data_IF_973046962905
#
_entry.id   IF_973046962905
#
_cell.length_a   1.000
_cell.length_b   1.000
_cell.length_c   1.000
_cell.angle_alpha   90.00
_cell.angle_beta   90.00
_cell.angle_gamma   90.00
#
_symmetry.space_group_name_H-M   'P 1'
#
loop_
_entity.id
_entity.type
_entity.pdbx_description
1 polymer ?
#
# COMPACT_ATOMS: atom_id res chain seq x y z
N UNK A 1 10.83 -11.32 -20.36
CA UNK A 1 10.58 -9.86 -19.52
C UNK A 1 9.87 -10.16 -18.34
N UNK A 2 10.66 -10.59 -17.32
CA UNK A 2 10.05 -10.89 -15.94
C UNK A 2 9.58 -9.96 -15.19
N UNK A 3 8.00 -10.56 -14.89
CA UNK A 3 6.61 -9.56 -14.31
C UNK A 3 7.13 -8.38 -14.08
N UNK A 4 6.37 -7.20 -14.44
CA UNK A 4 6.48 -6.08 -13.98
C UNK A 4 4.90 -6.52 -12.51
N UNK A 5 5.85 -6.68 -11.36
CA UNK A 5 4.94 -6.58 -10.39
C UNK A 5 5.00 -5.32 -10.07
N UNK A 6 3.68 -5.10 -10.53
CA UNK A 6 3.03 -3.45 -10.34
C UNK A 6 3.99 -2.94 -8.84
N UNK A 7 5.19 -1.69 -9.07
CA UNK A 7 5.42 -1.24 -8.07
C UNK A 7 4.80 -0.95 -6.81
N UNK A 8 3.55 -0.54 -7.09
CA UNK A 8 2.50 -0.41 -5.97
C UNK A 8 2.24 -1.82 -5.03
N UNK A 9 2.00 -3.07 -5.63
CA UNK A 9 1.55 -4.46 -5.16
C UNK A 9 2.83 -5.27 -3.78
N UNK A 10 3.86 -4.80 -4.83
CA UNK A 10 5.27 -4.72 -3.85
C UNK A 10 5.87 -4.21 -3.05
N UNK A 11 5.24 -3.15 -2.88
CA UNK A 11 5.53 -2.15 -1.72
C UNK A 11 4.11 -2.14 -0.58
N UNK A 12 3.06 -2.64 -1.26
CA UNK A 12 1.99 -3.11 -0.39
C UNK A 12 2.79 -4.37 0.86
N UNK A 13 2.88 -5.10 -0.29
CA UNK A 13 3.51 -6.65 0.67
C UNK A 13 4.78 -6.62 1.55
N UNK A 14 5.45 -5.60 0.92
CA UNK A 14 6.82 -5.24 2.21
C UNK A 14 6.21 -4.58 3.33
N UNK A 15 5.29 -3.45 3.24
CA UNK A 15 4.44 -2.77 4.29
C UNK A 15 4.09 -3.89 5.50
N UNK A 16 3.02 -4.89 4.59
CA UNK A 16 2.32 -5.65 5.72
C UNK A 16 3.48 -6.79 6.58
N UNK A 17 4.68 -7.01 6.08
CA UNK A 17 6.05 -7.98 6.20
C UNK A 17 6.09 -7.10 7.32
N UNK A 18 6.93 -5.72 7.02
CA UNK A 18 7.45 -4.94 8.50
C UNK A 18 6.38 -4.66 9.86
N UNK A 19 4.79 -4.40 9.28
CA UNK A 19 3.77 -4.36 10.41
C UNK A 19 3.71 -5.43 11.01
N UNK A 20 4.32 -6.97 10.51
CA UNK A 20 4.05 -8.10 11.36
C UNK A 20 5.37 -8.33 12.41
N UNK A 21 6.84 -7.29 11.87
CA UNK A 21 7.98 -7.53 12.32
C UNK A 21 8.34 -6.58 13.42
N UNK A 22 7.56 -5.50 13.87
CA UNK A 22 7.45 -4.46 15.00
C UNK A 22 7.64 -3.20 14.01
N UNK A 23 7.83 -3.63 13.15
CA UNK A 23 8.06 -2.20 11.86
C UNK A 23 7.05 -0.93 11.77
N UNK A 24 5.91 -0.80 12.70
CA UNK A 24 4.38 -0.58 12.63
C UNK A 24 4.48 0.93 12.07
N UNK A 25 5.63 1.92 12.75
CA UNK A 25 5.16 3.02 12.14
C UNK A 25 6.04 3.24 10.65
N UNK A 26 7.15 2.50 10.47
CA UNK A 26 7.85 2.67 8.76
C UNK A 26 6.63 1.96 7.93
N UNK A 27 5.87 1.07 8.19
CA UNK A 27 4.83 0.05 7.79
C UNK A 27 4.05 1.30 7.27
N UNK A 28 3.48 1.90 8.19
CA UNK A 28 2.02 3.21 8.27
C UNK A 28 2.54 4.06 7.36
N UNK A 29 3.90 3.99 6.92
CA UNK A 29 3.96 5.69 6.32
C UNK A 29 4.26 5.37 5.09
N UNK A 30 4.65 3.80 4.49
CA UNK A 30 4.57 3.15 3.27
C UNK A 30 3.08 2.96 2.64
N UNK A 31 1.91 2.52 3.35
CA UNK A 31 0.29 2.56 3.42
C UNK A 31 -0.01 3.88 2.95
N UNK A 32 0.51 4.87 3.58
CA UNK A 32 -0.43 6.64 3.71
C UNK A 32 0.46 6.80 2.77
N UNK A 33 1.83 6.73 2.12
CA UNK A 33 2.70 6.68 0.61
C UNK A 33 1.67 6.15 -0.74
N UNK A 34 1.22 4.80 -0.57
CA UNK A 34 0.55 4.46 -1.70
C UNK A 34 -0.98 4.82 -1.60
N UNK A 35 -1.67 5.11 -0.62
CA UNK A 35 -2.68 6.35 -0.36
C UNK A 35 -2.99 7.46 -1.22
N UNK A 36 -1.56 8.03 -0.48
CA UNK A 36 -1.58 9.26 -1.34
C UNK A 36 -1.54 9.37 -3.19
N UNK A 37 -0.43 8.74 -3.18
CA UNK A 37 0.12 8.51 -4.49
C UNK A 37 -0.87 7.63 -5.46
N UNK A 38 -1.68 6.86 -4.53
CA UNK A 38 -3.06 6.59 -5.37
C UNK A 38 -4.71 7.32 -5.67
N UNK A 39 -4.38 8.62 -4.65
CA UNK A 39 -4.85 9.76 -5.11
C UNK A 39 -4.42 10.85 -6.45
N UNK A 40 -3.45 11.09 -6.50
CA UNK A 40 -3.24 11.28 -7.33
C UNK A 40 -2.81 10.76 -8.97
N UNK A 41 -2.87 9.20 -9.20
CA UNK A 41 -3.30 8.63 -10.25
C UNK A 41 -4.25 9.14 -11.35
N UNK A 42 -4.32 8.77 -12.58
CA UNK A 42 -5.60 9.65 -13.58
C UNK A 42 -5.86 7.82 -14.27
N UNK A 43 -6.72 8.08 -14.49
CA UNK A 43 -7.37 7.31 -15.90
C UNK A 43 -6.66 5.82 -15.63
N UNK A 44 -6.03 4.90 -16.29
CA UNK A 44 -5.59 3.06 -16.39
C UNK A 44 -4.49 3.01 -14.97
N UNK A 45 -3.90 4.25 -14.55
CA UNK A 45 -3.18 3.58 -13.56
C UNK A 45 -4.33 3.78 -12.17
N UNK A 46 -5.20 4.61 -11.90
CA UNK A 46 -5.97 4.25 -10.90
C UNK A 46 -6.50 3.25 -10.86
N UNK A 47 -6.95 2.15 -12.15
CA UNK A 47 -7.69 0.98 -12.60
C UNK A 47 -6.86 0.15 -11.59
N UNK A 48 -5.15 -0.17 -11.84
CA UNK A 48 -4.40 -1.07 -11.41
C UNK A 48 -3.96 -1.00 -9.85
N UNK A 49 -4.15 0.83 -9.61
CA UNK A 49 -3.67 0.89 -8.13
C UNK A 49 -4.89 1.22 -7.29
N UNK A 50 -6.33 0.79 -7.76
CA UNK A 50 -7.27 1.01 -6.80
C UNK A 50 -7.33 0.04 -5.75
N UNK A 51 -6.77 -1.52 -5.97
CA UNK A 51 -7.03 -3.10 -5.11
C UNK A 51 -6.40 -2.37 -3.91
N UNK A 52 -4.81 -1.87 -4.25
CA UNK A 52 -3.67 -1.89 -3.29
C UNK A 52 -3.75 -0.50 -2.92
N UNK A 53 -4.85 0.86 -2.92
CA UNK A 53 -4.77 1.87 -2.17
C UNK A 53 -5.87 1.41 -1.50
N UNK A 54 -7.25 0.29 -1.88
CA UNK A 54 -7.90 -0.19 -0.50
C UNK A 54 -7.58 -0.79 0.47
N UNK A 55 -6.90 -1.66 0.50
CA UNK A 55 -6.37 -2.68 1.06
C UNK A 55 -5.35 -1.69 2.03
N UNK A 56 -4.49 -0.76 1.35
CA UNK A 56 -3.48 -0.23 2.25
C UNK A 56 -4.03 0.58 3.44
N UNK A 57 -5.69 1.21 3.09
CA UNK A 57 -6.32 2.39 4.14
C UNK A 57 -6.87 1.22 4.71
N UNK A 58 -7.57 -0.10 4.53
CA UNK A 58 -7.67 -0.81 5.79
C UNK A 58 -6.68 -1.25 6.37
N UNK A 59 -6.05 -2.08 6.26
CA UNK A 59 -4.34 -2.09 7.05
C UNK A 59 -4.09 -0.69 8.10
N UNK A 60 -4.31 0.34 7.67
CA UNK A 60 -3.87 1.92 8.47
C UNK A 60 -5.36 1.65 9.69
N UNK A 61 -6.19 1.59 8.97
CA UNK A 61 -7.67 1.25 9.88
C UNK A 61 -7.78 0.41 11.01
N UNK A 62 -7.19 -0.71 10.53
CA UNK A 62 -7.29 -1.54 11.61
C UNK A 62 -6.08 -1.48 12.53
N UNK A 63 -4.83 -1.16 12.05
CA UNK A 63 -3.78 -0.70 12.91
C UNK A 63 -4.14 0.56 13.86
N UNK A 64 -4.95 1.67 13.30
CA UNK A 64 -5.55 2.73 14.51
C UNK A 64 -6.02 1.84 15.38
N UNK A 65 -6.68 0.47 15.28
CA UNK A 65 -7.55 0.54 16.37
C UNK A 65 -7.40 -0.78 17.42
N UNK A 66 -6.18 -0.96 17.41
CA UNK A 66 -5.20 -1.96 18.20
C UNK A 66 -3.92 -1.51 19.14
#
# INVERSE_FOLDING_TARGET
MQGRFSFVGARYYYACLLWRKEGVEEAAGIFEALVAEGRQLSGAGRGAAREWVRRAREQLKAGAAS
#
